data_IF_139137601843
#
_entry.id   IF_139137601843
#
_cell.length_a   1.000
_cell.length_b   1.000
_cell.length_c   1.000
_cell.angle_alpha   90.00
_cell.angle_beta   90.00
_cell.angle_gamma   90.00
#
_symmetry.space_group_name_H-M   'P 1'
#
loop_
_entity.id
_entity.type
_entity.pdbx_description
1 polymer ?
#
# COMPACT_ATOMS: atom_id res chain seq x y z
N UNK A 1 -33.00 44.47 8.18
CA UNK A 1 -33.42 42.74 7.82
C UNK A 1 -32.88 42.59 6.25
N UNK A 2 -32.86 43.87 5.46
CA UNK A 2 -32.74 43.95 4.21
C UNK A 2 -31.78 43.22 3.61
N UNK A 3 -30.02 43.83 4.54
CA UNK A 3 -29.23 44.18 4.29
C UNK A 3 -28.46 42.45 4.63
N UNK A 4 -29.14 42.07 5.85
CA UNK A 4 -28.53 40.22 6.43
C UNK A 4 -29.05 39.32 5.67
N UNK A 5 -30.28 39.94 4.83
CA UNK A 5 -30.75 38.64 3.64
C UNK A 5 -30.43 38.86 2.48
N UNK A 6 -29.57 40.18 1.62
CA UNK A 6 -28.99 40.23 1.08
C UNK A 6 -27.56 39.62 1.06
N UNK A 7 -26.83 39.69 2.51
CA UNK A 7 -25.69 38.88 2.94
C UNK A 7 -25.78 37.36 2.73
N UNK A 8 -26.94 36.79 3.42
CA UNK A 8 -27.05 35.42 3.05
C UNK A 8 -27.56 34.89 1.66
N UNK A 9 -27.83 35.46 1.38
CA UNK A 9 -28.02 35.06 -0.39
C UNK A 9 -26.88 35.46 -0.95
N UNK A 10 -25.93 35.92 -0.89
CA UNK A 10 -24.50 35.97 -1.83
C UNK A 10 -23.64 34.36 -1.00
N UNK A 11 -23.71 34.39 0.18
CA UNK A 11 -23.04 33.50 1.09
C UNK A 11 -24.08 32.40 0.19
N UNK A 12 -25.19 32.01 0.45
CA UNK A 12 -25.65 30.63 0.07
C UNK A 12 -25.54 30.76 -2.00
N UNK A 13 -25.39 31.75 -2.43
CA UNK A 13 -25.02 31.88 -3.84
C UNK A 13 -23.59 31.81 -4.05
N UNK A 14 -22.89 32.08 -3.41
CA UNK A 14 -21.19 31.51 -3.87
C UNK A 14 -21.17 29.95 -3.04
N UNK A 15 -21.79 29.50 -1.86
CA UNK A 15 -21.56 28.25 -1.32
C UNK A 15 -22.26 26.95 -2.63
N UNK A 16 -23.42 27.97 -3.45
CA UNK A 16 -24.29 27.06 -4.56
C UNK A 16 -22.95 26.80 -5.80
N UNK A 17 -22.45 28.20 -6.04
CA UNK A 17 -21.52 27.95 -7.22
C UNK A 17 -20.37 27.21 -6.92
N UNK A 18 -19.30 27.36 -5.43
CA UNK A 18 -18.14 26.54 -5.05
C UNK A 18 -19.02 24.40 -5.43
N UNK A 19 -20.13 24.17 -4.81
CA UNK A 19 -20.78 23.05 -5.04
C UNK A 19 -20.71 23.14 -6.88
N UNK A 20 -21.76 23.66 -7.18
CA UNK A 20 -21.92 23.25 -8.65
C UNK A 20 -20.53 23.57 -9.38
N UNK A 21 -19.30 24.39 -9.37
CA UNK A 21 -18.01 23.72 -9.95
C UNK A 21 -17.57 22.34 -9.69
N UNK A 22 -17.27 22.69 -8.11
CA UNK A 22 -17.17 20.92 -8.00
C UNK A 22 -17.87 20.12 -8.19
N UNK A 23 -18.85 20.28 -8.86
CA UNK A 23 -19.83 19.12 -9.31
C UNK A 23 -19.69 19.33 -10.96
N UNK A 24 -19.14 19.98 -11.87
CA UNK A 24 -19.38 20.03 -12.99
C UNK A 24 -17.66 19.73 -13.44
N UNK A 25 -17.31 19.50 -12.48
CA UNK A 25 -15.62 19.32 -12.62
C UNK A 25 -15.29 17.88 -11.95
N UNK A 26 -16.64 17.07 -11.22
CA UNK A 26 -17.11 15.58 -11.20
C UNK A 26 -16.84 15.01 -12.40
N UNK A 27 -17.93 15.80 -13.26
CA UNK A 27 -17.68 14.48 -14.87
C UNK A 27 -16.28 15.39 -16.02
N UNK A 28 -15.74 14.32 -15.30
CA UNK A 28 -14.16 14.26 -16.07
C UNK A 28 -14.29 13.75 -17.39
N UNK A 29 -15.85 13.91 -18.28
CA UNK A 29 -15.11 13.85 -18.98
C UNK A 29 -15.23 14.98 -20.31
N UNK A 30 -15.74 16.60 -19.66
CA UNK A 30 -16.39 17.74 -20.60
C UNK A 30 -14.88 18.22 -20.28
N UNK A 31 -14.20 18.24 -18.57
CA UNK A 31 -12.89 18.98 -18.23
C UNK A 31 -11.97 18.37 -18.19
N UNK A 32 -11.19 18.18 -18.71
CA UNK A 32 -9.55 17.92 -19.11
C UNK A 32 -9.48 16.36 -18.87
N UNK A 33 -8.44 16.09 -20.10
CA UNK A 33 -7.33 15.20 -19.85
C UNK A 33 -6.52 15.65 -19.65
N UNK A 34 -6.53 15.55 -17.94
CA UNK A 34 -4.80 16.00 -17.49
C UNK A 34 -4.29 14.59 -17.22
N UNK A 35 -2.83 14.74 -17.94
CA UNK A 35 -1.79 14.14 -17.61
C UNK A 35 -1.31 14.55 -16.23
N UNK A 36 -1.31 13.33 -15.24
CA UNK A 36 -1.25 13.60 -13.59
C UNK A 36 -1.54 14.66 -12.83
N UNK A 37 -2.85 14.31 -11.93
CA UNK A 37 -3.26 15.48 -10.47
C UNK A 37 -1.52 15.49 -9.86
N UNK A 38 -1.90 16.74 -8.92
CA UNK A 38 -0.66 17.47 -8.25
C UNK A 38 -0.04 16.80 -7.46
N UNK A 39 1.21 16.58 -7.32
CA UNK A 39 2.00 16.01 -6.04
C UNK A 39 1.59 15.92 -4.84
N UNK A 40 1.49 14.80 -4.39
CA UNK A 40 0.26 14.23 -2.89
C UNK A 40 0.58 15.19 -1.40
N UNK A 41 1.52 16.54 -2.03
CA UNK A 41 2.08 17.17 -0.38
C UNK A 41 0.73 18.30 -0.62
N UNK A 42 0.59 18.46 -2.45
CA UNK A 42 -0.31 19.84 -2.61
C UNK A 42 -1.78 19.22 -2.13
N UNK A 43 -2.70 20.52 -1.77
CA UNK A 43 -4.09 20.14 -1.71
C UNK A 43 -4.93 19.07 -2.29
N UNK A 44 -4.50 18.48 -2.95
CA UNK A 44 -5.44 17.09 -3.84
C UNK A 44 -5.45 16.13 -2.60
N UNK A 45 -5.07 16.07 -1.52
CA UNK A 45 -5.55 14.72 -0.84
C UNK A 45 -6.46 15.11 -0.12
N UNK A 46 -6.70 16.08 0.57
CA UNK A 46 -7.62 16.96 1.25
C UNK A 46 -8.92 17.15 0.03
N UNK A 47 -8.32 17.66 -1.03
CA UNK A 47 -9.57 17.91 -1.86
C UNK A 47 -9.70 16.45 -2.51
N UNK A 48 -9.16 14.98 -2.87
CA UNK A 48 -9.66 14.18 -2.93
C UNK A 48 -10.27 13.24 -1.59
N UNK A 49 -10.38 13.43 -0.48
CA UNK A 49 -10.89 12.74 0.95
C UNK A 49 -12.42 13.52 0.67
N UNK A 50 -12.01 14.91 0.66
CA UNK A 50 -13.71 15.63 0.09
C UNK A 50 -14.58 14.82 -0.92
N UNK A 51 -13.82 14.74 -1.51
CA UNK A 51 -14.09 14.83 -2.93
C UNK A 51 -15.13 13.20 -2.60
N UNK A 52 -13.86 12.17 -1.98
CA UNK A 52 -14.62 10.83 -1.41
C UNK A 52 -15.67 10.85 -0.57
N UNK A 53 -15.49 12.68 0.20
CA UNK A 53 -17.01 12.14 1.34
C UNK A 53 -17.96 12.92 0.44
N UNK A 54 -18.30 13.18 -0.63
CA UNK A 54 -19.39 13.99 -1.50
C UNK A 54 -19.78 12.84 -2.27
N UNK A 55 -18.52 11.91 -2.88
CA UNK A 55 -18.89 10.96 -3.90
C UNK A 55 -20.52 10.08 -3.17
N UNK A 56 -20.73 9.69 -2.30
CA UNK A 56 -22.09 8.82 -1.74
C UNK A 56 -23.56 9.93 -2.56
N UNK A 57 -23.36 11.22 -2.32
CA UNK A 57 -24.23 12.03 -2.03
C UNK A 57 -24.50 12.26 -3.49
N UNK A 58 -23.53 12.34 -4.12
CA UNK A 58 -23.80 12.93 -5.87
C UNK A 58 -23.61 11.81 -6.89
N UNK A 59 -23.50 10.30 -5.99
CA UNK A 59 -23.42 9.02 -7.31
C UNK A 59 -25.14 8.20 -7.18
N UNK A 60 -26.45 9.57 -6.22
CA UNK A 60 -27.42 8.37 -6.72
C UNK A 60 -27.96 7.56 -7.62
N UNK A 61 -27.17 8.35 -8.68
CA UNK A 61 -27.77 7.43 -9.96
C UNK A 61 -26.96 6.28 -10.65
N UNK A 62 -26.25 5.96 -9.63
CA UNK A 62 -25.22 4.76 -10.44
C UNK A 62 -24.94 2.88 -9.49
N UNK A 63 -26.76 2.67 -9.98
CA UNK A 63 -27.20 1.77 -9.32
C UNK A 63 -27.62 0.61 -9.97
N UNK A 64 -26.84 0.00 -10.61
CA UNK A 64 -27.56 -1.32 -11.73
C UNK A 64 -26.41 -1.21 -12.59
N UNK A 65 -25.97 -0.38 -13.83
CA UNK A 65 -25.34 -0.66 -15.15
C UNK A 65 -23.92 -0.60 -15.26
N UNK A 66 -23.19 -0.17 -14.04
CA UNK A 66 -21.59 -0.11 -13.75
C UNK A 66 -21.51 -1.75 -13.06
N UNK A 67 -21.90 -2.12 -12.23
CA UNK A 67 -22.03 -3.45 -11.59
C UNK A 67 -21.92 -4.31 -12.46
N UNK A 68 -21.95 -4.47 -13.84
CA UNK A 68 -22.16 -5.29 -14.51
C UNK A 68 -21.00 -4.72 -15.65
N UNK A 69 -19.98 -3.37 -15.64
CA UNK A 69 -19.40 -3.78 -16.44
C UNK A 69 -17.60 -4.02 -15.95
N UNK A 70 -16.37 -4.53 -16.66
CA UNK A 70 -15.15 -5.03 -16.54
C UNK A 70 -14.64 -3.89 -15.41
N UNK A 71 -13.70 -4.60 -14.70
CA UNK A 71 -12.87 -3.75 -14.05
C UNK A 71 -12.10 -2.80 -15.02
N UNK A 72 -12.51 -1.32 -14.92
CA UNK A 72 -11.67 -0.24 -15.99
C UNK A 72 -10.06 -0.56 -15.60
N UNK A 73 -9.70 -0.70 -16.76
CA UNK A 73 -8.18 -0.57 -16.53
C UNK A 73 -7.78 0.63 -16.34
N UNK A 74 -7.05 1.26 -15.26
CA UNK A 74 -6.56 2.69 -14.88
C UNK A 74 -5.34 2.17 -14.94
N UNK A 75 -4.37 2.66 -15.81
CA UNK A 75 -2.84 2.77 -15.26
C UNK A 75 -2.54 4.23 -14.99
N UNK A 76 -1.78 4.62 -13.66
CA UNK A 76 -1.04 5.42 -13.13
C UNK A 76 0.53 5.37 -13.42
N UNK A 77 0.89 5.70 -14.51
CA UNK A 77 2.95 6.26 -14.58
C UNK A 77 2.90 7.43 -13.94
N UNK A 78 3.91 7.66 -13.13
CA UNK A 78 4.83 8.16 -12.87
C UNK A 78 6.43 8.50 -12.75
N UNK A 79 7.16 9.53 -12.37
CA UNK A 79 8.32 9.27 -12.44
C UNK A 79 8.68 8.88 -10.47
N UNK A 80 9.37 8.40 -10.35
CA UNK A 80 9.41 7.41 -8.84
C UNK A 80 10.84 8.18 -8.03
N UNK A 81 11.30 8.85 -7.46
CA UNK A 81 12.10 9.73 -7.14
C UNK A 81 11.98 9.44 -5.62
N UNK A 82 12.73 8.64 -5.20
CA UNK A 82 13.00 8.32 -3.73
C UNK A 82 13.73 9.65 -3.38
N UNK A 83 13.52 10.57 -2.12
CA UNK A 83 13.95 11.49 -1.62
C UNK A 83 14.80 11.11 0.11
N UNK A 84 15.94 11.43 0.01
CA UNK A 84 16.29 10.80 1.19
C UNK A 84 15.84 11.70 2.49
N UNK A 85 15.77 12.36 2.32
CA UNK A 85 14.66 13.17 3.28
C UNK A 85 13.38 12.28 3.88
N UNK A 86 12.98 11.76 2.85
CA UNK A 86 11.58 10.89 3.17
C UNK A 86 11.67 9.76 3.84
N UNK A 87 13.29 8.97 3.10
CA UNK A 87 13.75 8.34 4.11
C UNK A 87 14.19 7.79 5.50
N UNK A 88 14.76 9.30 5.73
CA UNK A 88 15.08 9.18 7.19
C UNK A 88 14.13 9.71 8.07
N UNK A 89 13.10 10.26 7.52
CA UNK A 89 11.84 10.27 8.21
C UNK A 89 10.94 8.88 8.60
N UNK A 90 10.96 8.34 7.21
CA UNK A 90 10.38 6.44 7.46
C UNK A 90 11.21 5.76 8.44
N UNK A 91 12.41 5.63 8.26
CA UNK A 91 13.20 5.24 9.12
C UNK A 91 13.41 5.69 10.72
N UNK A 92 12.76 6.85 10.87
CA UNK A 92 12.84 7.68 12.68
C UNK A 92 11.32 7.27 12.71
N UNK A 93 10.54 6.96 11.67
CA UNK A 93 8.63 6.30 12.33
C UNK A 93 8.89 4.84 12.68
N UNK A 94 9.68 4.62 11.35
CA UNK A 94 10.03 2.88 12.23
C UNK A 94 10.81 2.68 12.98
N UNK A 95 11.16 3.58 13.89
CA UNK A 95 12.28 3.56 14.83
C UNK A 95 13.42 2.47 14.71
N UNK A 96 14.23 2.42 13.10
CA UNK A 96 15.11 2.02 12.51
C UNK A 96 16.50 2.44 12.41
N UNK A 97 17.15 2.54 13.85
CA UNK A 97 18.76 3.68 14.22
C UNK A 97 19.49 3.40 13.09
N UNK A 98 19.72 1.99 12.45
CA UNK A 98 20.87 1.81 12.12
C UNK A 98 20.42 1.27 10.23
N UNK A 99 20.15 1.55 10.07
CA UNK A 99 19.58 0.75 8.43
C UNK A 99 20.69 2.04 7.45
N UNK A 100 21.80 1.27 7.07
CA UNK A 100 22.93 2.08 6.31
C UNK A 100 22.06 2.66 5.24
N UNK A 101 22.36 3.55 4.03
CA UNK A 101 21.02 4.49 3.15
C UNK A 101 21.35 3.54 1.65
N UNK A 102 22.51 2.39 1.73
CA UNK A 102 22.86 1.34 1.30
C UNK A 102 21.55 0.63 0.96
N UNK A 103 21.18 -0.09 2.29
CA UNK A 103 20.13 -1.06 2.36
C UNK A 103 18.72 -0.27 2.81
N UNK A 104 18.12 0.12 1.52
CA UNK A 104 16.51 0.24 1.53
C UNK A 104 15.83 -0.58 1.89
N UNK A 105 14.83 -0.20 3.35
CA UNK A 105 14.22 -1.44 3.56
C UNK A 105 12.98 -1.74 2.22
N UNK A 106 12.61 -3.43 2.20
CA UNK A 106 12.20 -3.59 0.48
C UNK A 106 10.88 -3.54 0.73
N UNK A 107 10.03 -2.85 1.90
CA UNK A 107 8.56 -1.85 1.90
C UNK A 107 8.43 -0.69 1.52
N UNK A 108 9.70 -0.05 1.89
CA UNK A 108 9.80 1.38 1.91
C UNK A 108 8.99 1.59 0.42
N UNK A 109 9.07 1.45 -0.70
CA UNK A 109 8.82 1.98 -1.82
C UNK A 109 7.22 1.23 -1.72
N UNK A 110 6.10 0.49 -1.26
CA UNK A 110 5.04 0.53 -1.08
C UNK A 110 4.58 1.97 -0.02
N UNK A 111 5.21 2.28 0.97
CA UNK A 111 4.54 2.83 1.91
C UNK A 111 4.68 4.36 0.98
N UNK A 112 6.10 4.78 0.30
CA UNK A 112 6.14 5.78 -0.40
C UNK A 112 4.68 5.80 -1.59
N UNK A 113 4.38 5.07 -2.18
CA UNK A 113 3.39 4.97 -3.71
C UNK A 113 1.79 5.64 -2.71
N UNK A 114 1.82 4.87 -1.86
CA UNK A 114 0.36 4.78 -1.09
C UNK A 114 -0.18 5.97 -1.29
N UNK A 115 0.00 6.88 -1.62
CA UNK A 115 -0.87 8.17 -2.14
C UNK A 115 -1.31 7.72 -3.18
N UNK A 116 -0.92 7.53 -4.55
CA UNK A 116 -1.34 6.91 -5.43
C UNK A 116 -2.47 5.82 -5.66
N UNK A 117 -2.65 5.19 -4.56
CA UNK A 117 -3.82 4.21 -4.79
C UNK A 117 -4.85 5.26 -4.79
N UNK A 118 -4.84 6.44 -3.98
CA UNK A 118 -6.28 6.80 -4.02
C UNK A 118 -6.39 7.75 -5.07
N UNK A 119 -5.19 8.13 -5.95
CA UNK A 119 -5.72 8.99 -7.39
C UNK A 119 -6.46 7.55 -8.29
N UNK A 120 -5.71 6.02 -7.68
CA UNK A 120 -6.22 5.39 -9.36
C UNK A 120 -7.85 4.56 -8.54
N UNK A 121 -7.93 4.69 -7.06
CA UNK A 121 -9.33 4.50 -6.68
C UNK A 121 -10.01 5.65 -7.02
N UNK A 122 -9.54 7.04 -6.77
CA UNK A 122 -10.86 7.77 -7.11
C UNK A 122 -11.35 7.83 -8.59
N UNK A 123 -10.46 7.88 -9.83
CA UNK A 123 -10.29 7.33 -11.60
C UNK A 123 -11.29 6.46 -11.84
N UNK A 124 -11.08 5.42 -10.88
CA UNK A 124 -12.14 4.39 -11.49
C UNK A 124 -13.37 4.26 -11.20
N UNK A 125 -14.26 5.27 -10.95
CA UNK A 125 -15.73 5.14 -11.53
C UNK A 125 -16.14 3.86 -10.51
N UNK A 126 -15.97 3.71 -9.18
CA UNK A 126 -16.50 2.60 -8.22
C UNK A 126 -17.98 2.97 -7.93
N UNK A 127 -19.11 2.42 -8.17
CA UNK A 127 -20.56 2.45 -7.13
C UNK A 127 -20.03 2.36 -5.44
N UNK A 128 -18.77 2.27 -5.07
CA UNK A 128 -19.06 1.67 -3.19
C UNK A 128 -18.20 3.35 -3.36
N UNK A 129 -18.46 3.57 -1.58
CA UNK A 129 -17.36 4.78 -0.87
C UNK A 129 -16.45 3.93 -0.70
N UNK A 130 -15.36 4.55 -1.23
CA UNK A 130 -14.25 4.17 -1.00
C UNK A 130 -13.25 4.95 0.69
N UNK A 131 -14.51 5.44 1.55
CA UNK A 131 -14.19 5.73 2.88
C UNK A 131 -13.94 4.33 4.18
N UNK A 132 -14.62 3.30 3.47
CA UNK A 132 -14.41 2.47 4.48
C UNK A 132 -13.45 1.27 3.60
N UNK A 133 -12.62 1.45 2.36
CA UNK A 133 -11.73 0.74 2.07
C UNK A 133 -10.73 0.08 3.23
N UNK A 134 -10.52 -1.40 3.25
CA UNK A 134 -9.75 -2.05 3.84
C UNK A 134 -8.50 -3.06 3.40
N UNK A 135 -7.65 -2.78 3.58
CA UNK A 135 -6.34 -3.44 3.27
C UNK A 135 -6.39 -5.33 3.67
N UNK A 136 -6.29 -6.02 2.62
CA UNK A 136 -6.82 -7.50 2.87
C UNK A 136 -5.54 -8.16 2.44
N UNK A 137 -4.35 -7.89 1.82
CA UNK A 137 -3.16 -8.49 1.36
C UNK A 137 -2.19 -7.59 0.82
N UNK A 138 -1.13 -7.99 1.06
CA UNK A 138 0.05 -7.19 -0.01
C UNK A 138 0.95 -8.31 -0.37
N UNK A 139 1.29 -8.44 -1.27
CA UNK A 139 2.22 -9.43 -2.11
C UNK A 139 3.50 -8.33 -2.79
N UNK A 140 4.70 -8.40 -1.99
CA UNK A 140 5.94 -7.69 -2.71
C UNK A 140 7.05 -8.33 -2.82
N UNK A 141 7.37 -7.90 -3.85
CA UNK A 141 8.62 -9.30 -4.61
C UNK A 141 9.54 -7.64 -4.65
N UNK A 142 10.88 -8.19 -4.29
CA UNK A 142 12.24 -7.22 -4.67
C UNK A 142 13.06 -8.21 -5.36
N UNK A 143 13.52 -7.62 -6.52
CA UNK A 143 14.20 -8.72 -7.43
C UNK A 143 15.64 -7.85 -7.69
N UNK A 144 16.00 -7.10 -7.42
CA UNK A 144 17.50 -6.12 -7.22
C UNK A 144 17.19 -5.33 -6.48
N UNK A 145 18.46 -4.88 -5.33
CA UNK A 145 18.66 -3.72 -4.27
C UNK A 145 18.17 -2.49 -4.87
N UNK A 146 17.58 -1.55 -4.19
CA UNK A 146 17.36 -0.50 -4.55
C UNK A 146 18.50 0.29 -3.97
N UNK A 147 19.13 1.06 -4.60
CA UNK A 147 20.01 2.06 -4.71
C UNK A 147 19.68 3.63 -4.10
N UNK A 148 20.27 4.31 -3.10
CA UNK A 148 19.68 5.08 -2.78
C UNK A 148 21.40 6.94 -2.63
N UNK A 149 22.33 5.96 -3.07
CA UNK A 149 23.81 6.76 -3.22
C UNK A 149 23.50 7.75 -4.28
N UNK A 150 23.38 9.31 -3.61
CA UNK A 150 23.55 10.14 -4.79
C UNK A 150 25.14 9.73 -5.23
N UNK A 151 25.15 10.61 -6.65
CA UNK A 151 26.87 10.42 -7.11
C UNK A 151 26.66 11.58 -6.17
N UNK A 152 28.03 11.56 -5.87
CA UNK A 152 28.89 12.88 -5.31
C UNK A 152 29.67 13.30 -6.24
N UNK A 153 29.04 14.51 -7.12
CA UNK A 153 29.90 15.29 -8.17
C UNK A 153 31.45 14.45 -8.26
N UNK A 154 31.67 14.19 -9.13
CA UNK A 154 32.89 14.69 -10.37
C UNK A 154 32.85 14.21 -11.55
N UNK A 155 31.84 14.95 -12.31
CA UNK A 155 32.58 14.77 -14.01
C UNK A 155 31.37 13.61 -14.61
N UNK A 156 31.09 12.44 -14.11
CA UNK A 156 30.12 11.37 -15.01
C UNK A 156 28.90 11.79 -14.48
N UNK A 157 27.76 11.37 -16.19
CA UNK A 157 26.65 11.78 -16.16
C UNK A 157 26.18 11.06 -14.98
N UNK A 158 24.90 11.73 -14.11
CA UNK A 158 24.00 10.94 -13.27
C UNK A 158 23.26 9.66 -13.82
N UNK A 159 23.99 8.91 -12.62
CA UNK A 159 23.24 7.83 -13.15
C UNK A 159 22.23 7.15 -11.90
N UNK A 160 21.85 7.94 -11.32
CA UNK A 160 20.76 7.67 -10.89
C UNK A 160 19.46 7.10 -11.45
N UNK A 161 19.35 5.49 -11.11
CA UNK A 161 18.08 5.00 -12.30
C UNK A 161 16.89 5.74 -12.43
N UNK A 162 16.32 6.84 -13.34
CA UNK A 162 15.12 7.19 -13.08
C UNK A 162 13.94 6.23 -13.00
N UNK A 163 13.85 5.40 -11.64
CA UNK A 163 12.42 5.30 -11.36
C UNK A 163 11.25 5.59 -12.21
N UNK A 164 10.59 4.42 -13.15
CA UNK A 164 9.46 4.35 -13.21
C UNK A 164 8.23 4.13 -12.43
N UNK A 165 7.36 4.62 -11.93
CA UNK A 165 6.14 3.62 -11.42
C UNK A 165 4.47 3.57 -12.19
N UNK A 166 5.23 2.54 -12.19
CA UNK A 166 3.29 1.59 -13.13
C UNK A 166 2.66 1.53 -12.09
N UNK A 167 1.33 1.66 -11.93
CA UNK A 167 0.27 1.12 -11.22
C UNK A 167 -1.19 0.77 -11.73
N UNK A 168 -1.41 -0.40 -11.94
CA UNK A 168 -2.66 -0.54 -12.67
C UNK A 168 -3.72 -1.14 -11.81
N UNK A 169 -5.04 -0.95 -11.76
CA UNK A 169 -6.03 -1.79 -11.16
C UNK A 169 -6.56 -3.00 -12.18
N UNK A 170 -5.71 -4.31 -11.64
CA UNK A 170 -5.77 -5.14 -12.62
C UNK A 170 -7.54 -5.65 -13.08
N UNK A 171 -8.00 -6.24 -11.67
CA UNK A 171 -8.89 -6.95 -11.27
C UNK A 171 -9.93 -6.48 -10.06
N UNK A 172 -11.40 -6.90 -10.59
CA UNK A 172 -12.47 -6.32 -9.66
C UNK A 172 -13.40 -7.68 -9.16
N UNK A 173 -14.00 -8.00 -8.33
CA UNK A 173 -14.36 -9.34 -7.61
C UNK A 173 -15.25 -8.82 -6.71
N UNK A 174 -16.48 -9.33 -6.85
CA UNK A 174 -17.63 -9.51 -5.94
C UNK A 174 -17.64 -10.58 -5.26
N UNK A 175 -17.48 -9.99 -3.72
CA UNK A 175 -17.83 -11.08 -2.74
C UNK A 175 -19.23 -10.93 -1.96
N UNK A 176 -19.97 -11.90 -1.23
CA UNK A 176 -20.84 -11.77 -0.52
C UNK A 176 -21.28 -10.55 -0.07
N UNK A 177 -20.51 -10.14 0.85
CA UNK A 177 -20.79 -8.73 1.85
C UNK A 177 -19.44 -7.77 1.06
N UNK A 178 -18.52 -7.87 0.17
CA UNK A 178 -17.47 -6.82 0.02
C UNK A 178 -17.23 -6.65 -1.67
N UNK A 179 -16.54 -6.02 -2.63
CA UNK A 179 -16.18 -5.66 -3.34
C UNK A 179 -14.79 -5.58 -3.33
N UNK A 180 -13.87 -7.10 -3.43
CA UNK A 180 -12.26 -6.88 -3.71
C UNK A 180 -11.82 -6.12 -5.10
N UNK A 181 -10.34 -5.63 -5.28
CA UNK A 181 -9.92 -4.92 -5.60
C UNK A 181 -8.10 -5.31 -5.94
N UNK A 182 -8.02 -5.68 -7.02
CA UNK A 182 -6.34 -5.83 -6.67
C UNK A 182 -5.32 -4.73 -7.68
N UNK A 183 -4.81 -4.60 -7.10
CA UNK A 183 -3.75 -3.00 -7.72
C UNK A 183 -2.40 -3.65 -8.19
N UNK A 184 -1.75 -3.89 -9.10
CA UNK A 184 -0.41 -3.89 -9.37
C UNK A 184 0.57 -2.46 -9.45
N UNK A 185 1.47 -2.75 -8.82
CA UNK A 185 2.63 -1.83 -8.88
C UNK A 185 4.12 -2.50 -9.47
N UNK A 186 4.34 -1.58 -10.46
CA UNK A 186 5.71 -2.23 -10.93
C UNK A 186 6.84 -1.30 -10.73
N UNK A 187 7.95 -0.85 -10.29
CA UNK A 187 9.01 0.06 -10.24
C UNK A 187 9.97 -0.10 -11.17
N UNK A 188 10.23 0.19 -12.08
CA UNK A 188 11.02 -0.15 -13.49
C UNK A 188 11.89 0.92 -13.42
N UNK A 189 13.31 0.15 -13.82
CA UNK A 189 14.80 1.04 -14.53
C UNK A 189 15.13 0.60 -15.92
N UNK A 190 15.66 1.24 -16.50
CA UNK A 190 16.59 1.06 -17.70
C UNK A 190 16.73 -0.23 -18.02
N UNK A 191 16.87 -1.21 -17.23
CA UNK A 191 17.01 -2.57 -17.21
C UNK A 191 15.82 -3.29 -17.03
N UNK A 192 14.52 -3.04 -16.75
CA UNK A 192 13.31 -3.64 -16.02
C UNK A 192 12.60 -3.48 -14.87
N UNK A 193 12.01 -4.47 -14.28
CA UNK A 193 11.03 -4.17 -13.32
C UNK A 193 12.58 -4.95 -11.99
N UNK A 194 12.69 -3.61 -10.84
CA UNK A 194 13.80 -3.61 -9.99
C UNK A 194 12.34 -4.26 -8.43
N UNK A 195 10.91 -3.40 -8.43
CA UNK A 195 10.46 -3.88 -7.42
C UNK A 195 8.86 -4.35 -8.18
N UNK A 196 8.18 -4.86 -7.57
CA UNK A 196 6.71 -5.13 -7.32
C UNK A 196 5.70 -5.44 -5.92
N UNK A 197 4.57 -5.05 -6.22
CA UNK A 197 3.75 -5.47 -5.67
C UNK A 197 2.42 -5.76 -5.99
N UNK A 198 1.89 -6.52 -5.16
CA UNK A 198 0.29 -6.32 -6.00
C UNK A 198 -0.62 -6.47 -4.35
N UNK A 199 -1.34 -5.50 -4.37
CA UNK A 199 -2.12 -5.06 -3.09
C UNK A 199 -3.36 -5.23 -3.21
N UNK A 200 -4.08 -5.96 -2.23
CA UNK A 200 -5.56 -6.14 -2.27
C UNK A 200 -6.60 -5.77 -1.73
N UNK A 201 -7.34 -4.71 -2.20
CA UNK A 201 -8.07 -3.78 -1.08
C UNK A 201 -9.47 -4.70 -0.76
N UNK A 202 -10.02 -4.40 -0.32
CA UNK A 202 -12.15 -4.45 -0.26
C UNK A 202 -12.61 -3.43 0.37
N UNK A 203 -13.92 -3.37 -0.18
CA UNK A 203 -14.80 -2.37 -0.11
C UNK A 203 -16.03 -2.94 0.84
N UNK A 204 -16.59 -2.88 2.21
CA UNK A 204 -17.97 -3.27 2.23
C UNK A 204 -19.12 -3.07 1.80
N UNK A 205 -19.45 -3.98 0.38
CA UNK A 205 -20.73 -3.63 -0.70
C UNK A 205 -21.32 -4.74 -0.18
N UNK A 206 -22.56 -4.75 -0.18
CA UNK A 206 -24.08 -6.01 -0.08
C UNK A 206 -24.26 -5.82 -1.67
N UNK A 207 -24.95 -6.73 -2.76
CA UNK A 207 -25.47 -6.50 -3.21
C UNK A 207 -26.72 -6.66 -3.01
N UNK A 208 -28.00 -6.06 -3.57
CA UNK A 208 -29.11 -6.32 -3.23
C UNK A 208 -29.45 -7.24 -3.96
N UNK A 209 -28.91 -7.35 -5.46
CA UNK A 209 -29.59 -8.69 -6.84
C UNK A 209 -28.30 -9.20 -6.94
N UNK A 210 -28.26 -10.58 -6.84
CA UNK A 210 -27.20 -11.34 -7.18
C UNK A 210 -26.67 -11.46 -9.04
N UNK A 211 -26.21 -10.24 -9.05
CA UNK A 211 -26.23 -9.99 -10.66
C UNK A 211 -24.98 -11.01 -11.42
N UNK A 212 -24.37 -10.66 -10.48
CA UNK A 212 -22.68 -11.81 -10.79
C UNK A 212 -22.69 -12.74 -9.67
N UNK A 213 -22.10 -14.12 -10.46
CA UNK A 213 -21.64 -14.72 -9.69
C UNK A 213 -20.89 -14.47 -8.79
N UNK A 214 -21.18 -14.83 -6.95
CA UNK A 214 -19.73 -14.78 -6.16
C UNK A 214 -18.42 -15.22 -6.19
N UNK A 215 -17.51 -14.77 -6.26
CA UNK A 215 -15.98 -15.52 -6.17
C UNK A 215 -15.36 -15.81 -4.77
N UNK A 216 -14.65 -16.31 -4.63
CA UNK A 216 -13.88 -16.93 -3.60
C UNK A 216 -12.40 -15.39 -3.42
N UNK A 217 -12.54 -14.86 -2.51
CA UNK A 217 -11.16 -14.32 -2.05
C UNK A 217 -9.78 -14.96 -2.89
N UNK A 218 -9.23 -14.13 -3.38
CA UNK A 218 -7.55 -14.68 -3.74
C UNK A 218 -6.40 -14.55 -2.77
N UNK A 219 -6.70 -13.51 -1.82
CA UNK A 219 -5.91 -13.32 -0.65
C UNK A 219 -5.80 -14.07 0.48
N UNK A 220 -4.66 -15.79 -0.18
CA UNK A 220 -4.56 -16.70 1.09
C UNK A 220 -3.45 -16.93 0.52
N UNK A 221 -2.47 -17.49 2.56
CA UNK A 221 -1.62 -17.59 2.26
C UNK A 221 -1.44 -19.43 1.56
N UNK A 222 0.11 -19.81 1.33
CA UNK A 222 0.13 -20.83 0.70
C UNK A 222 0.36 -21.26 2.09
N UNK A 223 -0.08 -22.73 2.48
CA UNK A 223 -0.43 -23.14 3.84
C UNK A 223 0.82 -24.26 3.85
N UNK A 224 1.24 -24.83 2.90
CA UNK A 224 2.26 -25.86 2.50
C UNK A 224 3.84 -25.43 3.39
N UNK A 225 3.69 -23.55 2.34
CA UNK A 225 5.05 -23.18 2.47
C UNK A 225 4.77 -22.05 3.53
N UNK A 226 3.96 -22.12 4.65
CA UNK A 226 3.46 -21.90 6.04
C UNK A 226 4.05 -22.76 7.03
N UNK A 227 3.97 -23.70 6.68
CA UNK A 227 4.30 -25.22 7.31
C UNK A 227 5.74 -25.12 7.44
N UNK A 228 6.31 -25.20 6.79
CA UNK A 228 7.97 -25.27 6.52
C UNK A 228 8.53 -24.30 7.42
N UNK A 229 8.02 -23.19 8.31
CA UNK A 229 8.83 -22.10 8.85
C UNK A 229 8.13 -22.92 10.50
N UNK A 230 8.97 -23.58 11.28
CA UNK A 230 8.05 -24.05 12.05
C UNK A 230 9.54 -23.69 13.12
N UNK A 231 10.65 -23.34 13.29
CA UNK A 231 11.75 -23.39 13.95
C UNK A 231 12.44 -22.35 14.21
N UNK A 232 13.24 -22.02 15.24
CA UNK A 232 13.66 -20.61 15.89
C UNK A 232 12.71 -19.50 16.32
N UNK A 233 11.61 -20.04 17.26
CA UNK A 233 10.69 -18.76 17.13
C UNK A 233 11.66 -17.55 18.26
N UNK A 234 11.17 -16.72 17.67
CA UNK A 234 11.81 -15.43 18.29
C UNK A 234 10.40 -14.20 18.71
N UNK A 235 10.40 -13.83 19.80
CA UNK A 235 9.05 -13.16 20.17
C UNK A 235 10.28 -11.36 20.40
N UNK A 236 9.41 -10.40 19.47
CA UNK A 236 9.57 -9.39 20.02
C UNK A 236 8.40 -8.27 20.22
N UNK A 237 8.75 -7.25 20.64
CA UNK A 237 7.56 -5.86 20.69
C UNK A 237 7.98 -4.61 19.95
N UNK A 238 7.27 -4.20 19.69
CA UNK A 238 7.09 -2.81 19.60
C UNK A 238 6.12 -2.22 19.99
N UNK A 239 6.21 -0.88 19.74
CA UNK A 239 5.01 0.16 20.08
C UNK A 239 4.97 1.45 18.88
N UNK A 240 3.96 1.60 18.45
CA UNK A 240 3.72 3.10 17.78
C UNK A 240 3.46 4.40 18.57
N UNK A 241 4.21 5.33 18.68
CA UNK A 241 3.88 6.36 19.30
C UNK A 241 3.48 7.21 18.54
N UNK A 242 3.04 8.67 19.43
CA UNK A 242 2.03 10.12 18.24
C UNK A 242 3.27 10.50 17.67
N UNK A 243 4.21 10.45 17.93
CA UNK A 243 5.83 11.06 17.16
C UNK A 243 5.68 9.96 15.89
N UNK A 244 5.58 8.60 15.85
CA UNK A 244 6.27 8.11 14.76
C UNK A 244 4.90 7.90 13.91
N UNK A 245 3.81 8.00 14.61
CA UNK A 245 2.64 8.31 13.96
C UNK A 245 2.91 9.04 12.67
N UNK A 246 3.27 10.37 13.37
CA UNK A 246 3.28 11.69 12.77
C UNK A 246 4.26 11.92 11.49
N UNK A 247 5.93 11.25 11.69
CA UNK A 247 6.71 11.35 10.54
C UNK A 247 6.26 10.16 9.70
N UNK A 248 5.54 9.02 9.80
CA UNK A 248 4.96 7.98 8.69
C UNK A 248 3.67 8.83 7.94
N UNK A 249 2.79 9.74 8.31
CA UNK A 249 2.12 10.53 7.84
C UNK A 249 2.74 11.55 6.97
N UNK A 250 3.68 12.17 6.88
CA UNK A 250 4.27 12.99 6.31
C UNK A 250 5.12 12.27 5.17
N UNK A 251 5.36 10.50 4.99
CA UNK A 251 5.71 10.32 4.19
C UNK A 251 4.58 9.27 3.28
N UNK A 252 3.94 9.07 3.79
CA UNK A 252 2.63 7.95 3.52
C UNK A 252 1.58 8.75 3.89
N UNK A 253 0.64 9.14 2.48
CA UNK A 253 -0.54 10.06 2.70
C UNK A 253 -1.88 9.05 2.99
N UNK A 254 -1.91 7.59 3.14
CA UNK A 254 -2.22 6.70 3.31
C UNK A 254 -2.96 5.91 4.75
N UNK A 255 -3.90 6.16 5.54
CA UNK A 255 -4.34 5.42 6.29
C UNK A 255 -5.25 4.49 5.57
N UNK A 256 -5.02 3.42 5.11
CA UNK A 256 -5.71 2.51 4.03
C UNK A 256 -6.85 1.77 5.36
N UNK A 257 -6.71 2.09 6.31
CA UNK A 257 -7.51 1.34 7.06
C UNK A 257 -9.45 2.29 7.26
N UNK A 258 -10.51 1.31 7.19
CA UNK A 258 -11.51 2.07 7.28
C UNK A 258 -12.62 2.28 8.48
N UNK A 259 -11.58 2.42 9.08
CA UNK A 259 -12.03 2.92 10.52
C UNK A 259 -12.02 4.54 10.82
N UNK A 260 -13.30 5.29 10.39
CA UNK A 260 -13.31 6.80 10.35
C UNK A 260 -12.30 7.52 11.54
N UNK A 261 -11.73 8.43 10.90
CA UNK A 261 -10.40 9.46 11.62
C UNK A 261 -11.55 10.04 12.11
N UNK A 262 -12.35 9.54 13.33
CA UNK A 262 -12.74 10.00 14.89
C UNK A 262 -11.77 10.17 15.38
N UNK A 263 -10.83 8.85 15.57
CA UNK A 263 -9.77 8.55 17.06
C UNK A 263 -8.80 8.58 16.02
N UNK A 264 -8.03 9.90 15.87
CA UNK A 264 -6.79 10.31 15.94
C UNK A 264 -5.69 9.48 16.21
N UNK A 265 -5.79 8.21 17.23
CA UNK A 265 -4.93 7.79 17.56
C UNK A 265 -4.93 6.20 17.63
N UNK A 266 -4.66 5.69 15.97
CA UNK A 266 -4.90 4.47 15.19
C UNK A 266 -3.52 4.28 14.97
N UNK A 267 -2.90 2.91 15.22
CA UNK A 267 -1.62 2.27 14.19
C UNK A 267 -1.85 2.04 12.99
N UNK A 268 -1.38 2.35 11.87
CA UNK A 268 -1.43 1.98 10.20
C UNK A 268 -1.36 0.80 10.02
N UNK A 269 -1.84 -0.14 9.45
CA UNK A 269 -1.57 -1.45 9.34
C UNK A 269 -0.32 -1.60 8.07
N UNK A 270 0.10 -0.71 7.41
CA UNK A 270 0.83 -0.33 6.82
C UNK A 270 2.61 0.02 7.76
N UNK A 271 2.43 0.88 9.00
CA UNK A 271 3.49 0.97 9.64
C UNK A 271 3.47 -0.41 10.46
N UNK A 272 2.48 -1.09 10.95
CA UNK A 272 3.02 -2.08 11.46
C UNK A 272 3.58 -3.23 11.05
N UNK A 273 3.07 -3.37 9.36
CA UNK A 273 3.73 -4.35 8.58
C UNK A 273 5.64 -3.80 8.27
N UNK A 274 5.54 -2.62 7.56
CA UNK A 274 6.90 -1.65 7.60
C UNK A 274 7.62 -1.97 8.86
N UNK A 275 7.46 -1.66 9.72
CA UNK A 275 8.12 -2.06 11.62
C UNK A 275 8.56 -3.35 11.41
N UNK A 276 7.53 -4.23 11.39
CA UNK A 276 7.76 -5.78 11.59
C UNK A 276 8.83 -6.34 10.52
N UNK A 277 8.81 -6.01 9.02
CA UNK A 277 9.25 -6.33 8.52
C UNK A 277 11.25 -5.26 8.82
N UNK A 278 10.96 -4.35 8.92
CA UNK A 278 12.39 -3.86 9.05
C UNK A 278 12.73 -4.42 10.25
N UNK A 279 12.47 -4.78 11.26
CA UNK A 279 12.84 -5.45 12.15
C UNK A 279 13.43 -7.11 12.10
N UNK A 280 12.88 -7.48 11.50
CA UNK A 280 12.93 -8.94 10.74
C UNK A 280 14.40 -8.56 10.18
N UNK A 281 14.72 -7.84 9.22
CA UNK A 281 15.71 -7.17 8.50
C UNK A 281 17.14 -6.81 9.68
N UNK A 282 17.01 -6.48 10.31
CA UNK A 282 17.71 -5.94 11.66
C UNK A 282 18.59 -7.39 12.51
N UNK A 283 17.51 -7.93 12.35
CA UNK A 283 17.84 -9.55 13.07
C UNK A 283 19.22 -10.39 11.93
N UNK A 284 18.62 -10.52 10.61
CA UNK A 284 18.97 -11.20 9.81
C UNK A 284 17.91 -12.17 9.62
N UNK A 285 17.10 -12.16 9.77
CA UNK A 285 15.52 -12.90 9.39
C UNK A 285 14.94 -13.20 8.23
N UNK A 286 15.64 -12.32 7.22
CA UNK A 286 15.26 -11.57 5.88
C UNK A 286 15.90 -12.55 5.23
N UNK A 287 15.06 -13.61 4.27
CA UNK A 287 15.87 -14.22 2.75
C UNK A 287 16.92 -13.06 1.90
N UNK A 288 17.57 -13.41 1.01
CA UNK A 288 18.57 -13.07 0.28
C UNK A 288 17.43 -12.77 -0.97
N UNK A 289 18.34 -11.45 -1.14
CA UNK A 289 17.12 -11.39 -2.77
C UNK A 289 17.48 -12.28 -4.30
N UNK A 290 16.35 -12.40 -4.85
CA UNK A 290 15.07 -12.06 -5.07
C UNK A 290 14.34 -12.76 -3.92
N UNK A 291 13.85 -11.99 -3.04
CA UNK A 291 12.72 -11.53 -2.49
C UNK A 291 11.24 -11.90 -2.31
N UNK A 292 10.58 -12.53 -1.82
CA UNK A 292 9.00 -12.15 -1.91
C UNK A 292 8.66 -12.01 -0.54
N UNK A 293 7.61 -11.23 -0.15
CA UNK A 293 6.74 -11.07 0.95
C UNK A 293 5.15 -10.97 0.74
N UNK A 294 4.62 -12.07 1.47
CA UNK A 294 3.21 -12.30 1.24
C UNK A 294 2.54 -12.13 2.47
N UNK A 295 1.67 -11.05 2.69
CA UNK A 295 1.52 -10.46 4.14
C UNK A 295 -0.26 -10.68 4.15
N UNK A 296 -1.19 -11.40 4.62
CA UNK A 296 -2.58 -11.34 5.03
C UNK A 296 -2.61 -10.39 6.00
N UNK A 297 -3.40 -9.37 6.25
CA UNK A 297 -4.34 -8.75 7.47
C UNK A 297 -5.32 -9.23 7.58
N UNK A 298 -5.66 -9.23 9.07
CA UNK A 298 -6.68 -9.70 9.68
C UNK A 298 -8.07 -9.13 9.86
N UNK A 299 -9.30 -9.80 9.52
CA UNK A 299 -10.16 -8.93 8.71
C UNK A 299 -11.21 -8.58 10.21
N UNK A 300 -11.17 -9.32 11.28
CA UNK A 300 -11.86 -8.94 12.04
C UNK A 300 -10.59 -7.30 13.02
N UNK A 301 -9.57 -7.49 12.37
CA UNK A 301 -8.89 -6.58 13.37
C UNK A 301 -9.34 -4.88 13.89
N UNK A 302 -10.10 -4.57 14.55
CA UNK A 302 -10.05 -3.28 14.86
C UNK A 302 -9.25 -2.61 14.74
N UNK A 303 -9.51 -1.06 14.71
CA UNK A 303 -8.64 0.11 15.07
C UNK A 303 -7.82 -0.09 16.49
N UNK A 304 -6.15 -0.09 15.81
CA UNK A 304 -5.52 -0.61 16.99
C UNK A 304 -5.07 1.10 17.40
N UNK A 305 -5.08 0.93 18.66
CA UNK A 305 -4.90 2.41 19.65
C UNK A 305 -3.32 2.47 19.36
N UNK A 306 -2.80 3.71 19.23
CA UNK A 306 -1.75 3.97 19.63
C UNK A 306 -0.90 3.40 21.00
N UNK A 307 0.43 3.77 21.08
CA UNK A 307 1.22 3.06 22.76
C UNK A 307 0.56 1.63 23.22
N UNK A 308 0.25 0.50 22.18
CA UNK A 308 -0.38 -0.37 22.42
C UNK A 308 1.03 -0.97 22.46
N UNK A 309 1.52 -1.75 22.90
CA UNK A 309 2.16 -3.22 22.56
C UNK A 309 1.98 -4.14 21.78
N UNK A 310 2.73 -4.38 20.42
CA UNK A 310 2.49 -5.31 19.56
C UNK A 310 3.53 -6.24 19.28
N UNK A 311 3.12 -7.53 19.37
CA UNK A 311 4.25 -8.55 19.42
C UNK A 311 4.33 -9.05 18.20
N UNK A 312 5.58 -9.22 17.74
CA UNK A 312 6.04 -9.98 16.80
C UNK A 312 6.35 -11.38 17.14
N UNK A 313 5.98 -12.44 16.75
CA UNK A 313 6.38 -14.02 16.61
C UNK A 313 7.04 -13.78 14.98
N UNK A 314 8.21 -14.47 15.28
CA UNK A 314 9.00 -15.00 13.76
C UNK A 314 9.62 -16.37 13.81
N UNK A 315 9.54 -17.08 12.85
CA UNK A 315 9.80 -18.54 12.51
C UNK A 315 10.40 -18.87 11.02
N UNK A 316 11.40 -19.49 11.41
CA UNK A 316 12.42 -19.71 10.21
C UNK A 316 12.22 -21.41 9.85
N UNK A 317 12.50 -21.59 8.75
CA UNK A 317 12.68 -23.26 7.91
C UNK A 317 13.79 -23.70 8.56
N UNK A 318 13.78 -24.74 9.27
CA UNK A 318 15.22 -25.19 9.31
C UNK A 318 16.09 -25.58 8.52
N UNK A 319 17.22 -25.20 8.60
CA UNK A 319 18.36 -25.28 8.11
C UNK A 319 18.60 -27.28 7.77
N UNK A 320 18.14 -27.66 6.84
CA UNK A 320 18.32 -29.69 6.80
C UNK A 320 19.52 -29.29 6.03
N UNK A 321 20.63 -29.85 6.47
CA UNK A 321 21.48 -29.85 5.69
C UNK A 321 22.04 -31.00 4.59
N UNK A 322 21.48 -31.68 4.39
CA UNK A 322 20.62 -32.51 3.15
C UNK A 322 20.13 -31.79 1.97
N UNK A 323 19.55 -30.50 2.04
CA UNK A 323 18.94 -29.26 1.33
C UNK A 323 19.55 -28.37 1.05
N UNK A 324 20.67 -28.70 0.70
CA UNK A 324 21.09 -27.12 -0.20
C UNK A 324 20.84 -26.85 -1.37
N UNK A 325 19.38 -26.20 -1.33
CA UNK A 325 19.06 -25.73 -2.32
C UNK A 325 17.58 -25.35 -2.42
N UNK A 326 17.15 -25.60 -1.06
CA UNK A 326 15.80 -24.88 -0.51
C UNK A 326 15.54 -23.90 0.14
N UNK A 327 14.93 -22.77 -0.32
CA UNK A 327 14.54 -21.55 -0.18
C UNK A 327 14.48 -21.61 0.67
N UNK A 328 15.26 -20.63 2.25
CA UNK A 328 14.93 -19.96 3.02
C UNK A 328 13.60 -19.46 3.11
N UNK A 329 12.88 -19.70 4.27
CA UNK A 329 11.82 -19.14 4.42
C UNK A 329 11.32 -18.68 5.85
N UNK A 330 11.05 -17.60 6.17
CA UNK A 330 10.19 -16.90 7.31
C UNK A 330 9.35 -16.21 7.41
N UNK A 331 8.04 -16.92 8.51
CA UNK A 331 7.20 -16.39 9.05
C UNK A 331 7.24 -15.57 10.17
N UNK A 332 5.81 -14.73 10.10
CA UNK A 332 6.04 -13.71 10.78
C UNK A 332 4.31 -13.76 11.43
N UNK A 333 3.87 -13.23 12.59
CA UNK A 333 3.01 -12.84 12.68
C UNK A 333 3.13 -11.71 13.57
N UNK A 334 1.99 -10.84 13.45
CA UNK A 334 2.02 -9.67 14.59
C UNK A 334 0.38 -9.53 15.15
N UNK A 335 0.54 -9.91 16.72
CA UNK A 335 -0.89 -10.31 17.56
C UNK A 335 -0.66 -9.13 18.64
N UNK A 336 -2.05 -8.76 18.99
CA UNK A 336 -2.49 -7.52 19.64
C UNK A 336 -3.28 -8.26 20.75
N UNK A 337 -3.04 -7.91 21.90
CA UNK A 337 -3.57 -9.14 22.99
C UNK A 337 -4.53 -9.97 22.71
N UNK A 338 -3.56 -11.06 21.99
CA UNK A 338 -3.70 -12.58 21.04
C UNK A 338 -4.37 -12.59 20.26
N UNK A 339 -4.64 -11.29 19.66
CA UNK A 339 -5.86 -10.88 18.42
C UNK A 339 -4.80 -11.09 17.29
N UNK A 340 -4.48 -11.92 15.86
CA UNK A 340 -3.85 -11.89 15.20
C UNK A 340 -4.38 -10.43 14.21
N UNK A 341 -3.18 -9.44 14.36
CA UNK A 341 -3.32 -8.56 12.96
C UNK A 341 -2.98 -8.55 11.88
N UNK A 342 -1.83 -9.71 11.19
CA UNK A 342 -1.45 -9.74 10.10
C UNK A 342 -0.50 -10.88 10.71
N UNK A 343 -0.35 -11.60 9.39
CA UNK A 343 0.13 -12.54 9.07
C UNK A 343 1.11 -12.60 8.09
N UNK A 344 2.53 -12.97 7.95
CA UNK A 344 3.19 -12.93 6.42
C UNK A 344 4.39 -14.05 6.52
N UNK A 345 4.66 -14.04 5.12
CA UNK A 345 5.63 -14.82 4.53
C UNK A 345 6.69 -14.39 3.97
N UNK A 346 8.12 -14.59 4.13
CA UNK A 346 9.23 -14.01 3.23
C UNK A 346 9.55 -15.79 2.79
N UNK A 347 10.31 -15.25 1.82
CA UNK A 347 10.77 -16.06 1.11
C UNK A 347 11.70 -15.98 -0.35
N UNK A 348 12.99 -16.22 -0.82
CA UNK A 348 13.75 -16.39 -1.89
C UNK A 348 12.31 -16.70 -2.78
N UNK A 349 12.73 -16.38 -4.57
CA UNK A 349 11.93 -16.62 -5.19
C UNK A 349 12.88 -17.28 -6.09
N UNK A 350 12.70 -18.63 -6.68
CA UNK A 350 13.40 -19.72 -7.49
C UNK A 350 13.96 -18.94 -8.89
N UNK A 351 14.09 -17.40 -9.00
CA UNK A 351 14.27 -17.12 -10.13
C UNK A 351 15.45 -17.06 -11.08
N UNK A 352 16.02 -18.18 -11.90
CA UNK A 352 17.13 -18.24 -12.08
C UNK A 352 17.12 -17.06 -13.34
N UNK A 353 18.47 -16.11 -12.88
CA UNK A 353 18.87 -15.37 -13.85
C UNK A 353 19.82 -15.97 -14.88
N UNK A 354 19.33 -16.03 -16.04
CA UNK A 354 20.60 -16.75 -17.15
C UNK A 354 21.41 -15.99 -17.30
N UNK A 355 22.48 -16.01 -16.67
CA UNK A 355 24.04 -16.00 -16.86
C UNK A 355 25.04 -15.54 -15.10
N UNK A 356 24.30 -16.19 -14.30
CA UNK A 356 24.69 -16.35 -12.86
C UNK A 356 25.13 -17.56 -12.36
N UNK A 357 25.29 -18.52 -13.64
CA UNK A 357 25.93 -20.07 -13.34
C UNK A 357 27.08 -20.30 -14.02
N UNK A 358 27.81 -19.37 -14.80
CA UNK A 358 29.30 -19.97 -15.78
C UNK A 358 29.79 -19.14 -15.28
N UNK A 359 30.24 -18.44 -14.31
CA UNK A 359 31.37 -17.64 -13.34
C UNK A 359 31.94 -18.95 -12.09
N UNK A 360 31.86 -19.89 -12.37
CA UNK A 360 32.24 -21.09 -11.67
C UNK A 360 32.91 -22.52 -11.98
N UNK A 361 32.77 -22.50 -13.08
CA UNK A 361 33.97 -23.55 -14.05
C UNK A 361 34.58 -22.87 -14.71
N UNK A 362 36.59 -22.31 -14.49
CA UNK A 362 37.56 -21.46 -15.13
C UNK A 362 38.60 -21.44 -13.86
#
# INVERSE_FOLDING_TARGET
MLVIAGVFVLVVVAVALLVAFVAITWEHDVVQRYVALPAPADLGTKEFRWRCWLSPLSRNGWRTSILRSPCPRITLQCPFALLSADFAKLATSLSLPKLALEQLPFLFPQVAIGSLFLQLLGNSHFPASVRNIRLKALTVVQLRPLDMSFPLQDGEKPSTPELTCIMVLTEKRFLESEIEFTVQTDLMDDQGTVWQSVTWFSIPFKQETLLVPLSVSASALDEDLVARANANPLVDSFVCSKRNLAEFEEVSVVGVTGARSSKEDAVPLMWMLARATGMLQQQGRVPQLPLMCNCVFGEEVGAVPLQRKLQLLSLISEEDPQEQGQSQVTKFSVDIDDTNAMTGLLRTVGWVFPGQGESSEQ
#
